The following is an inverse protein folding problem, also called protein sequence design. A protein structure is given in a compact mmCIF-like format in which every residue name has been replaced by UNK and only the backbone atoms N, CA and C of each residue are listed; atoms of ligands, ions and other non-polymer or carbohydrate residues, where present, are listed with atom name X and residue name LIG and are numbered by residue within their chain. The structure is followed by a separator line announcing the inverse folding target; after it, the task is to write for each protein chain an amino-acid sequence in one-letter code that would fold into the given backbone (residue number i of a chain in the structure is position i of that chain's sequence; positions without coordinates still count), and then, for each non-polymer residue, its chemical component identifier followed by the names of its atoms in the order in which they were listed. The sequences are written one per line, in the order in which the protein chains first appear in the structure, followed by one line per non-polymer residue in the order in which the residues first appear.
data_IF_256453729033
#
_entry.id   IF_256453729033
#
_cell.length_a   1.000
_cell.length_b   1.000
_cell.length_c   1.000
_cell.angle_alpha   90.00
_cell.angle_beta   90.00
_cell.angle_gamma   90.00
#
_symmetry.space_group_name_H-M   'P 1'
#
loop_
_entity.id
_entity.type
_entity.pdbx_description
1 polymer ?
2 non-polymer ?
3 non-polymer ?
4 water ?
#
# COMPACT_ATOMS: atom_id res chain seq x y z
N UNK A 1 -0.14 25.90 -6.80
CA UNK A 1 -0.32 27.28 -6.35
C UNK A 1 -0.80 27.30 -4.90
N UNK A 2 -1.97 26.73 -4.69
CA UNK A 2 -2.56 26.40 -3.40
C UNK A 2 -2.67 24.87 -3.33
N UNK A 3 -2.04 24.26 -2.33
CA UNK A 3 -2.00 22.81 -2.21
C UNK A 3 -2.98 22.31 -1.16
N UNK A 4 -4.22 22.74 -1.30
CA UNK A 4 -5.30 22.41 -0.36
C UNK A 4 -6.01 21.15 -0.79
N UNK A 5 -6.05 20.14 0.07
CA UNK A 5 -6.78 18.96 -0.31
C UNK A 5 -8.28 19.12 -0.16
N UNK A 6 -9.03 18.39 -0.96
CA UNK A 6 -10.45 18.21 -0.84
C UNK A 6 -10.81 16.73 -0.87
N UNK A 7 -11.95 16.33 -0.32
CA UNK A 7 -12.39 14.93 -0.42
C UNK A 7 -12.32 14.32 -1.80
N UNK A 8 -12.40 15.14 -2.84
CA UNK A 8 -12.18 14.64 -4.19
C UNK A 8 -10.82 14.04 -4.47
N UNK A 9 -9.81 14.40 -3.69
CA UNK A 9 -8.46 13.85 -3.89
C UNK A 9 -8.32 12.46 -3.28
N UNK A 10 -9.36 11.97 -2.63
CA UNK A 10 -9.45 10.61 -2.13
C UNK A 10 -8.37 10.27 -1.10
N UNK A 11 -8.02 11.22 -0.27
CA UNK A 11 -7.02 10.88 0.77
C UNK A 11 -7.68 10.22 1.98
N UNK A 12 -7.08 9.10 2.45
CA UNK A 12 -7.70 8.39 3.56
C UNK A 12 -6.62 8.08 4.60
N UNK A 13 -7.06 7.85 5.83
CA UNK A 13 -6.10 7.61 6.90
C UNK A 13 -6.62 6.48 7.79
N UNK A 14 -5.73 5.64 8.30
CA UNK A 14 -6.24 4.64 9.26
C UNK A 14 -6.46 5.28 10.61
N UNK A 15 -7.43 4.77 11.38
CA UNK A 15 -7.62 5.23 12.74
C UNK A 15 -6.36 5.09 13.60
N UNK A 16 -5.60 4.05 13.25
CA UNK A 16 -4.42 3.70 14.03
C UNK A 16 -3.24 4.60 13.71
N UNK A 17 -3.39 5.48 12.74
CA UNK A 17 -2.25 6.31 12.33
C UNK A 17 -2.17 7.54 13.23
N UNK A 18 -3.10 8.45 13.07
CA UNK A 18 -3.16 9.63 13.95
C UNK A 18 -3.41 9.19 15.37
N UNK A 19 -3.99 8.01 15.56
CA UNK A 19 -4.26 7.56 16.91
C UNK A 19 -3.15 6.77 17.55
N UNK A 20 -1.96 6.71 16.91
CA UNK A 20 -0.87 5.95 17.51
C UNK A 20 -0.42 6.68 18.78
N UNK A 21 -0.40 5.99 19.92
CA UNK A 21 -0.05 6.68 21.16
C UNK A 21 1.44 6.83 21.39
N UNK A 22 2.27 6.26 20.51
CA UNK A 22 3.70 6.51 20.64
C UNK A 22 4.42 5.44 21.44
N UNK A 23 3.79 4.31 21.67
CA UNK A 23 4.56 3.23 22.34
C UNK A 23 5.49 2.55 21.39
N UNK A 24 6.78 2.40 21.74
CA UNK A 24 7.71 1.76 20.76
C UNK A 24 8.42 0.65 21.56
N UNK A 25 9.31 -0.17 21.03
CA UNK A 25 9.82 -1.30 21.84
C UNK A 25 10.65 -0.83 23.03
N UNK A 26 11.05 0.44 23.05
CA UNK A 26 11.82 0.93 24.18
C UNK A 26 11.14 2.00 25.01
N UNK A 27 9.86 2.30 24.80
CA UNK A 27 9.32 3.39 25.61
C UNK A 27 7.81 3.38 25.68
N UNK A 28 7.33 4.10 26.67
CA UNK A 28 5.92 4.18 26.99
C UNK A 28 5.22 5.16 26.03
N UNK A 29 3.88 5.13 26.07
CA UNK A 29 3.08 6.06 25.26
C UNK A 29 3.38 7.49 25.63
N UNK A 30 3.40 8.42 24.67
CA UNK A 30 3.64 9.83 24.90
C UNK A 30 2.36 10.65 24.66
N UNK A 31 1.32 9.98 24.13
CA UNK A 31 0.07 10.69 23.85
C UNK A 31 -1.10 9.90 24.41
N UNK A 32 -2.16 10.57 24.86
CA UNK A 32 -3.36 9.79 25.24
C UNK A 32 -4.11 9.23 24.05
N UNK A 33 -4.99 8.27 24.34
CA UNK A 33 -5.74 7.68 23.22
C UNK A 33 -6.73 8.70 22.67
N UNK A 34 -6.97 8.55 21.38
CA UNK A 34 -7.94 9.38 20.69
C UNK A 34 -9.24 8.60 20.52
N UNK A 35 -10.37 9.23 20.79
CA UNK A 35 -11.65 8.61 20.45
C UNK A 35 -11.81 8.65 18.94
N UNK A 36 -12.17 7.51 18.34
CA UNK A 36 -12.34 7.39 16.90
C UNK A 36 -13.23 8.48 16.34
N UNK A 37 -14.22 8.88 17.14
CA UNK A 37 -15.11 9.92 16.63
C UNK A 37 -14.37 11.24 16.47
N UNK A 38 -13.45 11.45 17.41
CA UNK A 38 -12.69 12.68 17.40
C UNK A 38 -11.77 12.69 16.18
N UNK A 39 -11.14 11.54 15.89
CA UNK A 39 -10.28 11.48 14.72
C UNK A 39 -11.05 11.71 13.43
N UNK A 40 -12.26 11.15 13.34
CA UNK A 40 -13.01 11.32 12.09
C UNK A 40 -13.29 12.79 11.86
N UNK A 41 -13.66 13.49 12.93
CA UNK A 41 -14.00 14.90 12.82
C UNK A 41 -12.79 15.75 12.46
N UNK A 42 -11.65 15.45 13.07
CA UNK A 42 -10.45 16.27 12.80
C UNK A 42 -9.92 16.02 11.39
N UNK A 43 -9.92 14.75 10.99
CA UNK A 43 -9.49 14.44 9.62
C UNK A 43 -10.40 15.05 8.58
N UNK A 44 -11.70 15.05 8.82
CA UNK A 44 -12.59 15.72 7.86
C UNK A 44 -12.25 17.19 7.71
N UNK A 45 -11.94 17.85 8.82
CA UNK A 45 -11.62 19.26 8.76
C UNK A 45 -10.38 19.53 7.94
N UNK A 46 -9.49 18.55 7.89
CA UNK A 46 -8.25 18.73 7.15
C UNK A 46 -8.39 18.49 5.67
N UNK A 47 -9.54 17.93 5.27
CA UNK A 47 -9.76 17.70 3.84
C UNK A 47 -9.67 16.25 3.45
N UNK A 48 -9.58 15.33 4.40
CA UNK A 48 -9.56 13.92 4.07
C UNK A 48 -10.89 13.45 3.46
N UNK A 49 -10.83 12.37 2.69
CA UNK A 49 -12.00 11.72 2.08
C UNK A 49 -12.58 10.63 2.96
N UNK A 50 -11.73 9.93 3.74
CA UNK A 50 -12.30 8.86 4.57
C UNK A 50 -11.29 8.26 5.55
N UNK A 51 -11.72 7.23 6.28
CA UNK A 51 -10.85 6.61 7.27
C UNK A 51 -10.94 5.10 7.07
N UNK A 52 -9.96 4.40 7.64
CA UNK A 52 -9.99 2.94 7.61
C UNK A 52 -9.75 2.46 9.06
N UNK A 53 -9.99 1.17 9.27
CA UNK A 53 -9.84 0.66 10.64
C UNK A 53 -9.51 -0.81 10.67
N UNK A 54 -8.76 -1.24 11.67
CA UNK A 54 -8.80 -2.61 12.13
C UNK A 54 -10.01 -2.83 13.06
N UNK A 55 -10.58 -4.03 13.06
CA UNK A 55 -11.63 -4.37 14.03
C UNK A 55 -11.30 -3.85 15.43
N UNK A 56 -10.12 -4.14 15.97
CA UNK A 56 -9.81 -3.76 17.33
C UNK A 56 -9.54 -2.28 17.49
N UNK A 57 -9.40 -1.47 16.44
CA UNK A 57 -9.27 -0.05 16.65
C UNK A 57 -10.63 0.59 17.00
N UNK A 58 -11.69 -0.02 16.50
CA UNK A 58 -13.04 0.54 16.54
C UNK A 58 -13.79 -0.07 17.72
N UNK A 59 -13.64 -1.38 17.85
CA UNK A 59 -14.29 -2.13 18.93
C UNK A 59 -13.23 -2.82 19.79
N UNK A 60 -13.06 -2.37 21.02
CA UNK A 60 -11.98 -2.92 21.84
C UNK A 60 -12.16 -4.43 22.02
N UNK A 61 -11.01 -5.08 22.01
CA UNK A 61 -10.98 -6.54 22.09
C UNK A 61 -11.83 -7.01 23.27
N UNK A 62 -12.66 -8.02 23.09
CA UNK A 62 -13.45 -8.66 24.11
C UNK A 62 -14.81 -8.03 24.33
N UNK A 63 -15.11 -6.94 23.63
CA UNK A 63 -16.36 -6.26 23.79
C UNK A 63 -17.55 -7.21 23.64
N UNK A 64 -18.57 -6.96 24.46
CA UNK A 64 -19.84 -7.67 24.37
C UNK A 64 -20.57 -7.24 23.11
N UNK A 65 -21.46 -8.09 22.60
CA UNK A 65 -22.22 -7.71 21.41
C UNK A 65 -22.95 -6.39 21.61
N UNK A 66 -23.31 -6.05 22.87
CA UNK A 66 -24.03 -4.79 23.04
C UNK A 66 -23.08 -3.62 23.05
N UNK A 67 -21.89 -3.80 23.65
CA UNK A 67 -20.92 -2.71 23.62
C UNK A 67 -20.50 -2.42 22.18
N UNK A 68 -20.39 -3.50 21.42
CA UNK A 68 -20.08 -3.46 20.00
C UNK A 68 -21.04 -2.58 19.20
N UNK A 69 -22.34 -2.89 19.32
CA UNK A 69 -23.33 -2.09 18.57
C UNK A 69 -23.23 -0.62 18.96
N UNK A 70 -22.87 -0.35 20.20
CA UNK A 70 -22.78 1.03 20.67
C UNK A 70 -21.60 1.76 20.02
N UNK A 71 -20.45 1.09 19.96
CA UNK A 71 -19.27 1.70 19.37
C UNK A 71 -19.49 1.96 17.89
N UNK A 72 -20.23 1.06 17.24
CA UNK A 72 -20.42 1.22 15.79
C UNK A 72 -21.37 2.37 15.51
N UNK A 73 -22.46 2.44 16.30
CA UNK A 73 -23.44 3.51 16.05
C UNK A 73 -22.85 4.88 16.22
N UNK A 74 -22.05 5.11 17.27
CA UNK A 74 -21.37 6.38 17.44
C UNK A 74 -20.44 6.72 16.27
N UNK A 75 -19.77 5.67 15.77
CA UNK A 75 -18.87 5.87 14.63
C UNK A 75 -19.65 6.29 13.39
N UNK A 76 -20.71 5.50 13.14
CA UNK A 76 -21.56 5.79 12.00
C UNK A 76 -22.16 7.18 12.12
N UNK A 77 -22.48 7.64 13.33
CA UNK A 77 -23.01 9.01 13.35
C UNK A 77 -21.94 10.02 13.02
N UNK A 78 -20.67 9.78 13.41
CA UNK A 78 -19.63 10.73 12.99
C UNK A 78 -19.43 10.72 11.47
N UNK A 79 -19.60 9.54 10.89
CA UNK A 79 -19.40 9.51 9.43
C UNK A 79 -20.51 10.31 8.73
N UNK A 80 -21.73 10.12 9.23
CA UNK A 80 -22.87 10.85 8.65
C UNK A 80 -22.77 12.35 8.84
N UNK A 81 -22.27 12.75 10.00
CA UNK A 81 -22.09 14.15 10.32
C UNK A 81 -21.03 14.82 9.46
N UNK A 82 -20.04 14.05 9.01
CA UNK A 82 -18.94 14.69 8.29
C UNK A 82 -18.91 14.40 6.82
N UNK A 83 -19.61 13.39 6.30
CA UNK A 83 -19.47 13.08 4.89
C UNK A 83 -18.28 12.13 4.67
N UNK A 84 -17.60 11.69 5.72
CA UNK A 84 -16.47 10.76 5.53
C UNK A 84 -16.89 9.36 5.13
N UNK A 85 -16.05 8.70 4.32
CA UNK A 85 -16.33 7.36 3.83
C UNK A 85 -15.40 6.33 4.49
N UNK A 86 -15.74 5.05 4.35
CA UNK A 86 -14.87 3.99 4.89
C UNK A 86 -14.56 3.01 3.76
N UNK A 87 -13.54 3.29 2.96
CA UNK A 87 -13.29 2.47 1.77
C UNK A 87 -12.57 1.15 2.01
N UNK A 88 -11.96 0.99 3.16
CA UNK A 88 -11.19 -0.23 3.40
C UNK A 88 -11.29 -0.58 4.85
N UNK A 89 -11.22 -1.85 5.18
CA UNK A 89 -11.04 -2.24 6.57
C UNK A 89 -10.12 -3.46 6.62
N UNK A 90 -9.73 -3.76 7.85
CA UNK A 90 -8.79 -4.90 8.00
C UNK A 90 -8.97 -5.54 9.36
N UNK A 91 -8.25 -6.64 9.62
CA UNK A 91 -8.39 -7.34 10.89
C UNK A 91 -7.10 -7.20 11.71
N UNK A 92 -7.21 -7.06 13.02
CA UNK A 92 -6.00 -7.14 13.83
C UNK A 92 -5.74 -8.60 14.22
N UNK A 93 -4.79 -9.22 13.52
CA UNK A 93 -4.37 -10.58 13.88
C UNK A 93 -2.91 -10.54 14.34
N UNK A 94 -2.54 -9.50 15.09
CA UNK A 94 -1.12 -9.41 15.48
C UNK A 94 -0.92 -8.92 16.89
N UNK A 95 -1.84 -8.18 17.50
CA UNK A 95 -1.55 -7.60 18.83
C UNK A 95 -1.76 -8.55 19.99
N UNK A 96 -2.88 -9.25 20.00
CA UNK A 96 -3.14 -10.16 21.14
C UNK A 96 -2.10 -11.27 21.24
N UNK A 97 -1.66 -11.61 22.44
CA UNK A 97 -0.72 -12.73 22.62
C UNK A 97 -1.15 -14.01 21.95
N UNK A 98 -2.45 -14.26 21.71
CA UNK A 98 -2.78 -15.55 21.10
C UNK A 98 -2.21 -15.67 19.68
N UNK A 99 -1.89 -14.53 19.06
CA UNK A 99 -1.39 -14.48 17.68
C UNK A 99 0.11 -14.43 17.65
N UNK A 100 0.78 -14.84 18.73
CA UNK A 100 2.25 -14.71 18.77
C UNK A 100 2.95 -15.55 17.72
N UNK A 101 2.37 -16.62 17.22
CA UNK A 101 3.02 -17.41 16.17
C UNK A 101 2.24 -17.31 14.88
N UNK A 102 1.34 -16.32 14.81
CA UNK A 102 0.63 -16.08 13.57
C UNK A 102 -0.88 -16.19 13.75
N UNK A 103 -1.66 -15.86 12.73
CA UNK A 103 -3.12 -16.05 12.75
C UNK A 103 -3.41 -17.19 11.76
N UNK A 104 -3.35 -16.94 10.46
CA UNK A 104 -3.65 -17.97 9.48
C UNK A 104 -2.61 -19.09 9.41
N UNK A 105 -1.38 -18.84 9.85
CA UNK A 105 -0.36 -19.89 9.73
C UNK A 105 0.28 -20.24 11.06
N UNK A 106 -0.44 -19.94 12.14
CA UNK A 106 -0.04 -20.37 13.48
C UNK A 106 0.15 -21.87 13.49
N UNK A 107 1.12 -22.41 14.22
CA UNK A 107 1.25 -23.86 14.22
C UNK A 107 0.03 -24.51 14.89
N UNK A 108 -0.57 -23.86 15.88
CA UNK A 108 -1.73 -24.45 16.57
C UNK A 108 -2.98 -24.34 15.72
N UNK A 109 -3.65 -25.45 15.41
CA UNK A 109 -4.82 -25.42 14.52
C UNK A 109 -5.96 -24.64 15.12
N UNK A 110 -6.14 -24.69 16.45
CA UNK A 110 -7.29 -23.96 17.02
C UNK A 110 -7.09 -22.46 16.88
N UNK A 111 -5.84 -21.99 16.94
CA UNK A 111 -5.65 -20.55 16.71
C UNK A 111 -5.98 -20.14 15.29
N UNK A 112 -5.57 -20.95 14.31
CA UNK A 112 -5.91 -20.68 12.91
C UNK A 112 -7.42 -20.62 12.71
N UNK A 113 -8.20 -21.50 13.33
CA UNK A 113 -9.67 -21.44 13.19
C UNK A 113 -10.20 -20.19 13.85
N UNK A 114 -9.68 -19.78 15.01
CA UNK A 114 -10.12 -18.54 15.63
C UNK A 114 -9.79 -17.34 14.75
N UNK A 115 -8.60 -17.34 14.13
CA UNK A 115 -8.23 -16.19 13.30
C UNK A 115 -9.19 -16.00 12.14
N UNK A 116 -9.62 -17.11 11.54
CA UNK A 116 -10.60 -17.00 10.47
C UNK A 116 -11.94 -16.50 10.98
N UNK A 117 -12.42 -17.00 12.11
CA UNK A 117 -13.71 -16.47 12.59
C UNK A 117 -13.64 -15.01 12.94
N UNK A 118 -12.52 -14.53 13.50
CA UNK A 118 -12.40 -13.10 13.88
C UNK A 118 -12.39 -12.28 12.61
N UNK A 119 -11.74 -12.82 11.58
CA UNK A 119 -11.72 -12.13 10.28
C UNK A 119 -13.12 -12.02 9.67
N UNK A 120 -13.83 -13.13 9.62
CA UNK A 120 -15.16 -13.16 8.96
C UNK A 120 -16.11 -12.21 9.64
N UNK A 121 -16.09 -12.17 10.95
CA UNK A 121 -16.89 -11.21 11.70
C UNK A 121 -16.66 -9.79 11.27
N UNK A 122 -15.40 -9.42 10.97
CA UNK A 122 -15.18 -8.03 10.62
C UNK A 122 -15.46 -7.81 9.14
N UNK A 123 -15.41 -8.83 8.29
CA UNK A 123 -15.75 -8.60 6.87
C UNK A 123 -17.22 -8.16 6.81
N UNK A 124 -18.06 -8.84 7.62
CA UNK A 124 -19.47 -8.43 7.64
C UNK A 124 -19.62 -6.97 8.04
N UNK A 125 -18.90 -6.57 9.09
CA UNK A 125 -18.96 -5.18 9.51
C UNK A 125 -18.43 -4.25 8.43
N UNK A 126 -17.34 -4.59 7.75
CA UNK A 126 -16.83 -3.71 6.73
C UNK A 126 -17.82 -3.48 5.59
N UNK A 127 -18.46 -4.56 5.15
CA UNK A 127 -19.45 -4.41 4.10
C UNK A 127 -20.58 -3.50 4.56
N UNK A 128 -20.97 -3.65 5.83
CA UNK A 128 -22.06 -2.79 6.33
C UNK A 128 -21.65 -1.33 6.25
N UNK A 129 -20.40 -1.03 6.57
CA UNK A 129 -19.94 0.36 6.50
C UNK A 129 -19.57 0.81 5.10
N UNK A 130 -19.65 -0.04 4.09
CA UNK A 130 -19.46 0.33 2.71
C UNK A 130 -18.07 0.17 2.17
N UNK A 131 -17.23 -0.60 2.87
CA UNK A 131 -15.85 -0.76 2.39
C UNK A 131 -15.80 -1.57 1.11
N UNK A 132 -14.90 -1.24 0.19
CA UNK A 132 -14.79 -2.00 -1.07
C UNK A 132 -13.58 -2.92 -1.07
N UNK A 133 -12.67 -2.67 -0.14
CA UNK A 133 -11.43 -3.45 -0.09
C UNK A 133 -11.19 -3.94 1.34
N UNK A 134 -10.76 -5.18 1.47
CA UNK A 134 -10.49 -5.74 2.79
C UNK A 134 -9.00 -6.09 2.79
N UNK A 135 -8.22 -5.45 3.65
CA UNK A 135 -6.75 -5.69 3.60
C UNK A 135 -6.35 -6.79 4.55
N UNK A 136 -5.30 -7.54 4.19
CA UNK A 136 -4.80 -8.53 5.14
C UNK A 136 -3.29 -8.31 5.29
N UNK A 137 -2.82 -7.99 6.48
CA UNK A 137 -1.38 -7.90 6.65
C UNK A 137 -0.98 -9.02 7.63
N UNK A 138 -0.24 -9.99 7.11
CA UNK A 138 0.07 -11.12 7.99
C UNK A 138 1.33 -10.84 8.78
N UNK A 139 1.25 -9.87 9.68
CA UNK A 139 2.38 -9.38 10.46
C UNK A 139 3.03 -10.44 11.33
N UNK A 140 2.26 -11.44 11.80
CA UNK A 140 2.89 -12.46 12.65
C UNK A 140 3.11 -13.77 11.90
N UNK A 141 2.89 -13.85 10.59
CA UNK A 141 3.05 -15.10 9.85
C UNK A 141 4.53 -15.20 9.50
N UNK A 142 5.29 -16.07 10.13
CA UNK A 142 6.72 -16.07 9.83
C UNK A 142 7.47 -16.78 10.92
N UNK A 143 8.73 -16.39 11.16
CA UNK A 143 9.53 -17.21 12.09
C UNK A 143 10.79 -16.43 12.47
N UNK A 144 11.35 -16.75 13.63
CA UNK A 144 12.66 -16.26 14.00
C UNK A 144 13.72 -17.33 13.76
N UNK A 145 13.31 -18.57 13.58
CA UNK A 145 14.29 -19.68 13.45
C UNK A 145 13.84 -20.69 12.41
N UNK A 146 14.80 -21.46 11.88
CA UNK A 146 14.52 -22.25 10.70
C UNK A 146 13.59 -23.41 10.93
N UNK A 147 13.65 -24.05 12.09
CA UNK A 147 12.86 -25.27 12.24
C UNK A 147 11.43 -25.03 12.70
N UNK A 148 11.15 -23.78 13.08
CA UNK A 148 9.87 -23.46 13.70
C UNK A 148 8.72 -23.47 12.73
N UNK A 149 9.05 -23.35 11.43
CA UNK A 149 7.96 -23.15 10.45
C UNK A 149 8.32 -23.87 9.18
N UNK A 150 7.62 -24.90 8.78
CA UNK A 150 7.79 -25.51 7.47
C UNK A 150 7.08 -24.59 6.48
N UNK A 151 7.82 -23.92 5.59
CA UNK A 151 7.12 -22.87 4.83
C UNK A 151 6.19 -23.44 3.78
N UNK A 152 6.44 -24.62 3.23
CA UNK A 152 5.44 -25.19 2.33
C UNK A 152 4.15 -25.48 3.04
N UNK A 153 4.23 -26.07 4.26
CA UNK A 153 2.95 -26.30 4.97
C UNK A 153 2.29 -25.00 5.33
N UNK A 154 3.09 -23.99 5.68
CA UNK A 154 2.48 -22.70 6.03
C UNK A 154 1.85 -22.05 4.83
N UNK A 155 2.42 -22.15 3.63
CA UNK A 155 1.74 -21.60 2.47
C UNK A 155 0.46 -22.38 2.16
N UNK A 156 0.51 -23.70 2.41
CA UNK A 156 -0.77 -24.43 2.25
C UNK A 156 -1.84 -23.86 3.17
N UNK A 157 -1.45 -23.60 4.43
CA UNK A 157 -2.43 -23.06 5.39
C UNK A 157 -2.87 -21.65 5.00
N UNK A 158 -1.93 -20.86 4.44
CA UNK A 158 -2.29 -19.51 4.03
C UNK A 158 -3.28 -19.53 2.87
N UNK A 159 -3.03 -20.42 1.92
CA UNK A 159 -3.92 -20.59 0.77
C UNK A 159 -5.30 -21.05 1.22
N UNK A 160 -5.30 -22.01 2.13
CA UNK A 160 -6.56 -22.52 2.67
C UNK A 160 -7.37 -21.41 3.29
N UNK A 161 -6.71 -20.53 4.07
CA UNK A 161 -7.40 -19.42 4.72
C UNK A 161 -7.97 -18.43 3.71
N UNK A 162 -7.14 -18.02 2.74
CA UNK A 162 -7.73 -17.07 1.78
C UNK A 162 -8.78 -17.72 0.89
N UNK A 163 -8.64 -19.01 0.62
CA UNK A 163 -9.68 -19.66 -0.20
C UNK A 163 -11.00 -19.68 0.56
N UNK A 164 -10.93 -19.96 1.86
CA UNK A 164 -12.16 -19.97 2.64
C UNK A 164 -12.77 -18.60 2.74
N UNK A 165 -11.93 -17.56 2.88
CA UNK A 165 -12.52 -16.23 2.90
C UNK A 165 -13.16 -15.86 1.56
N UNK A 166 -12.60 -16.37 0.46
CA UNK A 166 -13.22 -16.05 -0.83
C UNK A 166 -14.53 -16.81 -0.98
N UNK A 167 -14.52 -18.04 -0.46
CA UNK A 167 -15.78 -18.79 -0.51
C UNK A 167 -16.83 -18.05 0.28
N UNK A 168 -16.46 -17.48 1.42
CA UNK A 168 -17.41 -16.79 2.27
C UNK A 168 -17.98 -15.58 1.56
N UNK A 169 -17.15 -14.69 1.02
CA UNK A 169 -17.74 -13.48 0.44
C UNK A 169 -18.55 -13.84 -0.80
N UNK A 170 -18.19 -14.86 -1.56
CA UNK A 170 -18.98 -15.17 -2.75
C UNK A 170 -20.32 -15.80 -2.36
N UNK A 171 -20.33 -16.56 -1.28
CA UNK A 171 -21.58 -17.20 -0.87
C UNK A 171 -22.54 -16.19 -0.27
N UNK A 172 -22.00 -15.13 0.33
CA UNK A 172 -22.82 -14.07 0.90
C UNK A 172 -23.19 -13.04 -0.15
N UNK A 173 -22.62 -13.13 -1.36
CA UNK A 173 -22.98 -12.10 -2.34
C UNK A 173 -22.33 -10.75 -2.14
N UNK A 174 -21.20 -10.66 -1.44
CA UNK A 174 -20.65 -9.35 -1.12
C UNK A 174 -19.76 -8.83 -2.25
N UNK A 175 -19.79 -7.52 -2.42
CA UNK A 175 -18.95 -6.89 -3.45
C UNK A 175 -17.81 -6.23 -2.66
N UNK A 176 -16.84 -7.08 -2.38
CA UNK A 176 -15.63 -6.64 -1.67
C UNK A 176 -14.50 -7.50 -2.25
N UNK A 177 -13.31 -6.93 -2.37
CA UNK A 177 -12.14 -7.64 -2.84
C UNK A 177 -11.05 -7.60 -1.75
N UNK A 178 -10.11 -8.52 -1.90
CA UNK A 178 -9.11 -8.66 -0.84
C UNK A 178 -7.77 -8.07 -1.31
N UNK A 179 -6.98 -7.50 -0.40
CA UNK A 179 -5.68 -6.95 -0.82
C UNK A 179 -4.65 -7.44 0.20
N UNK A 180 -3.64 -8.17 -0.23
CA UNK A 180 -2.62 -8.63 0.69
C UNK A 180 -1.52 -7.60 0.80
N UNK A 181 -1.10 -7.32 1.99
CA UNK A 181 -0.10 -6.28 2.23
C UNK A 181 1.20 -6.97 2.62
N UNK A 182 2.21 -6.95 1.78
CA UNK A 182 3.48 -7.59 2.11
C UNK A 182 4.34 -6.74 3.04
N UNK A 183 5.21 -7.43 3.77
CA UNK A 183 6.24 -6.75 4.58
C UNK A 183 7.37 -7.76 4.74
N UNK A 184 8.63 -7.44 4.64
CA UNK A 184 9.65 -8.48 4.71
C UNK A 184 10.02 -8.99 6.10
N UNK A 185 9.90 -8.12 7.10
CA UNK A 185 10.24 -8.50 8.46
C UNK A 185 9.62 -7.49 9.42
N UNK A 186 9.59 -7.82 10.69
CA UNK A 186 9.21 -6.95 11.78
C UNK A 186 7.68 -6.95 11.88
N UNK A 187 7.09 -7.59 12.89
CA UNK A 187 7.76 -8.07 14.08
C UNK A 187 8.35 -9.46 14.04
N UNK A 188 8.08 -10.26 13.01
CA UNK A 188 8.75 -11.56 13.01
C UNK A 188 10.10 -11.38 12.31
N UNK A 189 11.02 -12.30 12.57
CA UNK A 189 12.35 -12.24 11.98
C UNK A 189 12.32 -12.25 10.48
N UNK A 190 11.48 -13.09 9.89
CA UNK A 190 11.16 -13.06 8.47
C UNK A 190 9.65 -13.29 8.36
N UNK A 191 8.98 -12.52 7.52
CA UNK A 191 7.53 -12.65 7.37
C UNK A 191 7.25 -13.34 6.06
N UNK A 192 6.22 -14.20 6.03
CA UNK A 192 5.94 -14.88 4.77
C UNK A 192 5.33 -13.91 3.75
N UNK A 193 5.52 -14.14 2.45
CA UNK A 193 5.12 -13.22 1.39
C UNK A 193 5.75 -11.85 1.61
N UNK A 194 7.09 -11.82 1.59
CA UNK A 194 7.74 -10.61 2.09
C UNK A 194 7.74 -9.41 1.17
N UNK A 195 7.42 -9.60 -0.14
CA UNK A 195 7.47 -8.46 -1.03
C UNK A 195 6.25 -8.48 -1.96
N UNK A 196 6.05 -7.37 -2.66
CA UNK A 196 4.96 -7.40 -3.65
C UNK A 196 5.04 -8.55 -4.61
N UNK A 197 6.26 -8.93 -5.06
CA UNK A 197 6.35 -10.04 -6.00
C UNK A 197 5.90 -11.36 -5.40
N UNK A 198 6.34 -11.69 -4.16
CA UNK A 198 5.90 -12.95 -3.54
C UNK A 198 4.39 -13.00 -3.36
N UNK A 199 3.78 -11.85 -3.03
CA UNK A 199 2.31 -11.83 -2.84
C UNK A 199 1.61 -12.02 -4.16
N UNK A 200 2.08 -11.37 -5.22
CA UNK A 200 1.46 -11.53 -6.54
C UNK A 200 1.57 -12.96 -6.99
N UNK A 201 2.72 -13.61 -6.71
CA UNK A 201 2.85 -14.98 -7.18
C UNK A 201 1.92 -15.92 -6.44
N UNK A 202 1.77 -15.65 -5.14
CA UNK A 202 0.91 -16.47 -4.31
C UNK A 202 -0.54 -16.42 -4.74
N UNK A 203 -1.01 -15.22 -5.05
CA UNK A 203 -2.39 -15.01 -5.47
C UNK A 203 -2.77 -15.87 -6.67
N UNK A 204 -1.80 -16.14 -7.54
CA UNK A 204 -2.11 -16.90 -8.75
C UNK A 204 -2.39 -18.35 -8.39
N UNK A 205 -2.11 -18.78 -7.18
CA UNK A 205 -2.39 -20.17 -6.79
C UNK A 205 -3.66 -20.30 -5.97
N UNK A 206 -4.40 -19.20 -5.76
CA UNK A 206 -5.66 -19.26 -5.03
C UNK A 206 -6.79 -19.78 -5.91
N UNK A 207 -7.86 -20.27 -5.31
CA UNK A 207 -8.88 -20.82 -6.22
C UNK A 207 -9.55 -19.76 -7.06
N UNK A 208 -9.79 -18.55 -6.55
CA UNK A 208 -10.46 -17.50 -7.32
C UNK A 208 -9.55 -16.26 -7.30
N UNK A 209 -8.50 -16.31 -8.09
CA UNK A 209 -7.51 -15.24 -8.04
C UNK A 209 -8.09 -13.87 -8.35
N UNK A 210 -9.23 -13.79 -9.05
CA UNK A 210 -9.70 -12.46 -9.41
C UNK A 210 -10.15 -11.67 -8.20
N UNK A 211 -10.39 -12.28 -7.05
CA UNK A 211 -10.85 -11.56 -5.89
C UNK A 211 -9.70 -10.94 -5.06
N UNK A 212 -8.47 -11.23 -5.48
CA UNK A 212 -7.34 -10.83 -4.64
C UNK A 212 -6.31 -9.97 -5.36
N UNK A 213 -5.84 -8.89 -4.68
CA UNK A 213 -4.77 -8.05 -5.26
C UNK A 213 -3.77 -7.73 -4.14
N UNK A 214 -3.00 -6.67 -4.35
CA UNK A 214 -2.01 -6.30 -3.33
C UNK A 214 -2.32 -4.91 -2.80
N UNK A 215 -1.86 -4.67 -1.59
CA UNK A 215 -1.86 -3.38 -0.91
C UNK A 215 -0.40 -3.11 -0.51
N UNK A 216 0.43 -2.65 -1.42
CA UNK A 216 1.86 -2.41 -1.11
C UNK A 216 1.99 -1.18 -0.22
N UNK A 217 3.05 -1.12 0.60
CA UNK A 217 3.32 0.05 1.41
C UNK A 217 4.70 0.58 1.06
N UNK A 218 4.84 1.88 0.86
CA UNK A 218 6.14 2.43 0.43
C UNK A 218 7.30 1.90 1.26
N UNK A 219 7.14 2.03 2.58
CA UNK A 219 8.29 1.72 3.44
C UNK A 219 8.58 0.25 3.48
N UNK A 220 7.60 -0.63 3.28
CA UNK A 220 7.87 -2.06 3.41
C UNK A 220 8.76 -2.57 2.30
N UNK A 221 8.46 -2.13 1.06
CA UNK A 221 9.38 -2.62 0.02
C UNK A 221 10.77 -1.99 0.18
N UNK A 222 10.81 -0.77 0.71
CA UNK A 222 12.14 -0.16 0.92
C UNK A 222 12.90 -0.82 2.06
N UNK A 223 12.24 -1.57 2.95
CA UNK A 223 12.95 -2.30 3.99
C UNK A 223 13.74 -3.48 3.42
N UNK A 224 13.40 -3.82 2.18
CA UNK A 224 14.18 -4.82 1.44
C UNK A 224 15.08 -4.13 0.40
N UNK A 225 15.17 -2.81 0.42
CA UNK A 225 16.11 -2.15 -0.51
C UNK A 225 15.56 -2.15 -1.93
N UNK A 226 14.24 -2.37 -2.06
CA UNK A 226 13.71 -2.47 -3.43
C UNK A 226 13.17 -1.14 -3.94
N UNK A 227 12.98 -1.04 -5.25
CA UNK A 227 12.47 0.23 -5.83
C UNK A 227 10.95 0.15 -5.81
N UNK A 228 10.33 0.99 -5.00
CA UNK A 228 8.86 0.89 -4.83
C UNK A 228 8.14 1.24 -6.11
N UNK A 229 8.44 2.32 -6.83
CA UNK A 229 7.74 2.53 -8.11
C UNK A 229 7.85 1.37 -9.08
N UNK A 230 9.01 0.71 -9.10
CA UNK A 230 9.08 -0.47 -9.98
C UNK A 230 8.11 -1.57 -9.55
N UNK A 231 7.99 -1.82 -8.24
CA UNK A 231 7.09 -2.90 -7.79
C UNK A 231 5.64 -2.52 -8.05
N UNK A 232 5.32 -1.25 -7.87
CA UNK A 232 3.96 -0.77 -8.17
C UNK A 232 3.69 -0.93 -9.65
N UNK A 233 4.69 -0.68 -10.51
CA UNK A 233 4.47 -0.86 -11.95
C UNK A 233 4.16 -2.31 -12.25
N UNK A 234 4.88 -3.23 -11.56
CA UNK A 234 4.60 -4.64 -11.82
C UNK A 234 3.19 -5.00 -11.34
N UNK A 235 2.79 -4.45 -10.19
CA UNK A 235 1.44 -4.71 -9.70
C UNK A 235 0.39 -4.13 -10.67
N UNK A 236 0.63 -2.94 -11.19
CA UNK A 236 -0.30 -2.37 -12.19
C UNK A 236 -0.34 -3.19 -13.48
N UNK A 237 0.82 -3.65 -13.93
CA UNK A 237 0.89 -4.47 -15.15
C UNK A 237 0.05 -5.72 -14.98
N UNK A 238 0.00 -6.30 -13.78
CA UNK A 238 -0.72 -7.53 -13.52
C UNK A 238 -2.21 -7.28 -13.27
N UNK A 239 -2.60 -6.01 -13.18
CA UNK A 239 -3.98 -5.68 -12.88
C UNK A 239 -4.32 -5.90 -11.41
N UNK A 240 -3.36 -5.78 -10.48
CA UNK A 240 -3.63 -6.15 -9.11
C UNK A 240 -3.40 -5.05 -8.08
N UNK A 241 -3.28 -3.80 -8.52
CA UNK A 241 -3.08 -2.77 -7.50
C UNK A 241 -4.46 -2.33 -6.97
N UNK A 242 -4.91 -3.00 -5.92
CA UNK A 242 -6.26 -2.72 -5.45
C UNK A 242 -6.28 -1.57 -4.43
N UNK A 243 -5.14 -1.30 -3.81
CA UNK A 243 -5.10 -0.26 -2.77
C UNK A 243 -3.63 0.05 -2.57
N UNK A 244 -3.30 1.11 -1.85
CA UNK A 244 -1.88 1.42 -1.65
C UNK A 244 -1.70 2.14 -0.32
N UNK A 245 -0.60 1.87 0.38
CA UNK A 245 -0.32 2.54 1.65
C UNK A 245 0.85 3.50 1.45
N UNK A 246 0.63 4.78 1.69
CA UNK A 246 1.66 5.78 1.41
C UNK A 246 2.32 6.25 2.69
N UNK A 247 3.65 6.32 2.72
CA UNK A 247 4.36 6.82 3.90
C UNK A 247 5.83 7.04 3.49
N UNK A 248 6.74 7.18 4.43
CA UNK A 248 8.14 7.36 4.06
C UNK A 248 9.05 6.51 4.94
N UNK A 249 10.25 6.23 4.43
CA UNK A 249 11.13 5.27 5.11
C UNK A 249 12.55 5.70 4.76
N UNK A 250 13.46 5.76 5.72
CA UNK A 250 14.83 6.08 5.38
C UNK A 250 15.66 4.78 5.33
N UNK A 251 15.54 4.06 4.22
CA UNK A 251 16.36 2.88 3.93
C UNK A 251 16.02 1.62 4.68
N UNK A 252 17.05 0.77 4.80
CA UNK A 252 16.87 -0.56 5.40
C UNK A 252 17.15 -0.52 6.89
N UNK A 253 16.06 -0.57 7.64
CA UNK A 253 16.06 -0.55 9.10
C UNK A 253 14.65 -0.86 9.58
N UNK A 254 14.32 -0.62 10.83
CA UNK A 254 12.97 -0.84 11.36
C UNK A 254 11.96 -0.02 10.54
N UNK A 255 10.70 -0.46 10.56
CA UNK A 255 9.62 0.21 9.80
C UNK A 255 9.32 1.56 10.41
N UNK A 256 9.72 2.67 9.77
CA UNK A 256 9.54 3.98 10.39
C UNK A 256 8.14 4.56 10.24
N UNK A 257 7.46 4.27 9.13
CA UNK A 257 6.14 4.81 8.87
C UNK A 257 6.13 6.33 8.99
N UNK A 258 7.09 7.00 8.33
CA UNK A 258 7.10 8.46 8.39
C UNK A 258 6.00 9.04 7.53
N UNK A 259 5.75 10.35 7.71
CA UNK A 259 4.75 10.89 6.79
C UNK A 259 5.20 10.82 5.34
N UNK A 260 4.21 10.72 4.43
CA UNK A 260 4.47 10.61 3.02
C UNK A 260 5.23 11.85 2.54
N UNK A 261 6.27 11.63 1.76
CA UNK A 261 7.17 12.67 1.27
C UNK A 261 8.49 12.68 2.01
N UNK A 262 8.45 12.30 3.28
CA UNK A 262 9.67 12.08 4.04
C UNK A 262 10.31 10.79 3.55
N UNK A 263 11.56 10.55 3.95
CA UNK A 263 12.20 9.33 3.46
C UNK A 263 12.80 9.63 2.10
N UNK A 264 12.54 8.73 1.16
CA UNK A 264 13.14 8.88 -0.17
C UNK A 264 12.24 9.75 -1.03
N UNK A 265 12.61 11.02 -1.11
CA UNK A 265 11.75 11.97 -1.80
C UNK A 265 11.68 11.74 -3.30
N UNK A 266 12.82 11.40 -3.92
CA UNK A 266 12.70 11.16 -5.36
C UNK A 266 11.84 9.95 -5.67
N UNK A 267 11.91 8.91 -4.82
CA UNK A 267 11.01 7.77 -5.08
C UNK A 267 9.54 8.14 -4.94
N UNK A 268 9.28 9.09 -4.03
CA UNK A 268 7.89 9.57 -3.90
C UNK A 268 7.48 10.29 -5.17
N UNK A 269 8.36 11.06 -5.78
CA UNK A 269 8.07 11.79 -7.02
C UNK A 269 7.72 10.79 -8.10
N UNK A 270 8.60 9.76 -8.23
CA UNK A 270 8.34 8.81 -9.31
C UNK A 270 7.13 7.95 -9.03
N UNK A 271 6.80 7.72 -7.76
CA UNK A 271 5.57 7.01 -7.49
C UNK A 271 4.34 7.81 -7.89
N UNK A 272 4.33 9.09 -7.50
CA UNK A 272 3.13 9.90 -7.86
C UNK A 272 3.00 10.00 -9.38
N UNK A 273 4.12 10.20 -10.07
CA UNK A 273 4.13 10.23 -11.54
C UNK A 273 3.46 8.99 -12.10
N UNK A 274 3.84 7.82 -11.56
CA UNK A 274 3.26 6.58 -12.05
C UNK A 274 1.79 6.43 -11.72
N UNK A 275 1.41 6.67 -10.47
CA UNK A 275 0.01 6.54 -10.12
C UNK A 275 -0.88 7.44 -10.96
N UNK A 276 -0.43 8.67 -11.16
CA UNK A 276 -1.29 9.62 -11.89
C UNK A 276 -1.25 9.32 -13.38
N UNK A 277 -0.11 8.88 -13.90
CA UNK A 277 -0.12 8.58 -15.34
C UNK A 277 -0.83 7.27 -15.64
N UNK A 278 -0.88 6.33 -14.71
CA UNK A 278 -1.58 5.07 -14.95
C UNK A 278 -3.06 5.24 -14.63
N UNK A 279 -3.47 6.34 -14.03
CA UNK A 279 -4.90 6.55 -13.76
C UNK A 279 -5.35 5.67 -12.61
N UNK A 280 -4.49 5.42 -11.64
CA UNK A 280 -4.93 4.66 -10.45
C UNK A 280 -6.10 5.40 -9.81
N UNK A 281 -7.22 4.71 -9.56
CA UNK A 281 -8.34 5.50 -9.04
C UNK A 281 -8.76 5.13 -7.63
N UNK A 282 -7.97 4.29 -6.96
CA UNK A 282 -8.35 3.95 -5.60
C UNK A 282 -7.95 5.04 -4.62
N UNK A 283 -8.18 4.75 -3.35
CA UNK A 283 -7.82 5.67 -2.30
C UNK A 283 -6.30 5.91 -2.20
N UNK A 284 -5.92 7.11 -1.80
CA UNK A 284 -4.52 7.36 -1.49
C UNK A 284 -4.49 7.37 0.04
N UNK A 285 -4.17 6.20 0.53
CA UNK A 285 -4.20 5.94 1.95
C UNK A 285 -2.85 6.14 2.63
N UNK A 286 -2.85 6.88 3.73
CA UNK A 286 -1.60 7.05 4.47
C UNK A 286 -1.61 6.11 5.66
N UNK A 287 -0.60 5.23 5.71
CA UNK A 287 -0.39 4.34 6.85
C UNK A 287 0.91 4.88 7.48
N UNK A 288 0.80 5.81 8.40
CA UNK A 288 1.98 6.50 8.92
C UNK A 288 1.83 6.64 10.42
N UNK A 289 2.93 6.95 11.11
CA UNK A 289 2.88 7.23 12.52
C UNK A 289 3.43 8.60 12.80
N UNK A 290 2.67 9.53 13.36
CA UNK A 290 3.32 10.79 13.74
C UNK A 290 4.33 10.47 14.83
N UNK A 291 5.57 10.94 14.70
CA UNK A 291 6.60 10.58 15.66
C UNK A 291 6.25 10.85 17.11
N UNK A 292 6.81 10.03 17.99
CA UNK A 292 6.32 10.11 19.38
C UNK A 292 6.83 11.36 20.09
N UNK A 293 7.71 12.13 19.43
CA UNK A 293 8.11 13.44 19.91
C UNK A 293 6.97 14.45 19.89
N UNK A 294 5.90 14.16 19.18
CA UNK A 294 4.90 15.19 18.87
C UNK A 294 3.74 15.21 19.86
N UNK A 295 3.21 16.42 20.10
CA UNK A 295 1.91 16.40 20.79
C UNK A 295 0.77 16.36 19.79
N UNK A 296 -0.51 16.49 20.22
CA UNK A 296 -1.55 16.41 19.19
C UNK A 296 -1.51 17.48 18.13
N UNK A 297 -1.02 18.68 18.38
CA UNK A 297 -0.88 19.63 17.30
C UNK A 297 0.09 19.12 16.26
N UNK A 298 1.16 18.45 16.67
CA UNK A 298 2.11 17.86 15.71
C UNK A 298 1.53 16.67 14.99
N UNK A 299 0.62 15.92 15.63
CA UNK A 299 -0.06 14.84 14.90
C UNK A 299 -0.83 15.40 13.72
N UNK A 300 -1.61 16.47 13.95
CA UNK A 300 -2.40 17.00 12.82
C UNK A 300 -1.53 17.68 11.77
N UNK A 301 -0.42 18.25 12.21
CA UNK A 301 0.49 18.83 11.26
C UNK A 301 1.09 17.78 10.33
N UNK A 302 1.43 16.66 10.97
CA UNK A 302 2.04 15.56 10.20
C UNK A 302 1.04 14.97 9.22
N UNK A 303 -0.22 14.80 9.65
CA UNK A 303 -1.25 14.29 8.74
C UNK A 303 -1.49 15.25 7.59
N UNK A 304 -1.55 16.56 7.92
CA UNK A 304 -1.72 17.50 6.80
C UNK A 304 -0.56 17.45 5.82
N UNK A 305 0.64 17.22 6.36
CA UNK A 305 1.81 17.23 5.45
C UNK A 305 1.80 16.05 4.49
N UNK A 306 1.22 14.91 4.87
CA UNK A 306 1.05 13.79 3.98
C UNK A 306 0.35 14.22 2.69
N UNK A 307 -0.78 14.90 2.90
CA UNK A 307 -1.63 15.35 1.79
C UNK A 307 -0.96 16.45 0.98
N UNK A 308 -0.37 17.40 1.67
CA UNK A 308 0.34 18.49 1.00
C UNK A 308 1.43 17.96 0.09
N UNK A 309 2.23 17.01 0.60
CA UNK A 309 3.36 16.56 -0.22
C UNK A 309 2.87 15.77 -1.43
N UNK A 310 1.82 14.98 -1.28
CA UNK A 310 1.24 14.35 -2.46
C UNK A 310 0.87 15.43 -3.47
N UNK A 311 0.19 16.47 -3.05
CA UNK A 311 -0.29 17.42 -4.07
C UNK A 311 0.85 18.22 -4.65
N UNK A 312 1.92 18.51 -3.89
CA UNK A 312 3.03 19.21 -4.56
C UNK A 312 3.65 18.28 -5.61
N UNK A 313 3.91 17.02 -5.23
CA UNK A 313 4.56 16.13 -6.18
C UNK A 313 3.69 15.86 -7.38
N UNK A 314 2.38 15.81 -7.17
CA UNK A 314 1.50 15.66 -8.35
C UNK A 314 1.65 16.80 -9.34
N UNK A 315 1.71 18.01 -8.81
CA UNK A 315 1.91 19.18 -9.71
C UNK A 315 3.24 19.13 -10.42
N UNK A 316 4.33 18.75 -9.72
CA UNK A 316 5.63 18.72 -10.36
C UNK A 316 5.73 17.59 -11.38
N UNK A 317 5.06 16.45 -11.12
CA UNK A 317 5.18 15.34 -12.07
C UNK A 317 4.35 15.67 -13.31
N UNK A 318 3.22 16.35 -13.10
CA UNK A 318 2.45 16.75 -14.29
C UNK A 318 3.19 17.79 -15.13
N UNK A 319 3.89 18.73 -14.48
CA UNK A 319 4.66 19.74 -15.20
C UNK A 319 5.79 19.05 -15.97
N UNK A 320 6.38 18.04 -15.35
CA UNK A 320 7.45 17.30 -16.05
C UNK A 320 6.95 16.66 -17.32
N UNK A 321 5.82 15.97 -17.22
CA UNK A 321 5.41 15.21 -18.38
C UNK A 321 4.86 16.14 -19.47
N UNK A 322 4.43 17.33 -19.08
CA UNK A 322 3.77 18.25 -20.05
C UNK A 322 4.79 19.13 -20.73
N UNK A 323 6.02 19.15 -20.22
CA UNK A 323 7.06 20.01 -20.76
C UNK A 323 7.55 19.56 -22.12
N UNK A 324 7.47 20.40 -23.16
CA UNK A 324 7.88 19.88 -24.47
C UNK A 324 9.34 19.48 -24.52
N UNK A 325 10.20 20.10 -23.71
CA UNK A 325 11.61 19.74 -23.69
C UNK A 325 11.78 18.34 -23.07
N UNK A 326 10.87 18.02 -22.13
CA UNK A 326 10.97 16.66 -21.59
C UNK A 326 10.50 15.64 -22.59
N UNK A 327 9.43 15.97 -23.34
CA UNK A 327 8.93 15.03 -24.34
C UNK A 327 10.00 14.80 -25.41
N UNK A 328 10.73 15.83 -25.77
CA UNK A 328 11.81 15.63 -26.73
C UNK A 328 12.92 14.75 -26.16
N UNK A 329 13.24 14.98 -24.87
CA UNK A 329 14.26 14.15 -24.21
C UNK A 329 13.87 12.69 -24.13
N UNK A 330 12.59 12.42 -23.89
CA UNK A 330 12.08 11.04 -23.82
C UNK A 330 12.27 10.39 -25.18
N UNK A 331 12.04 11.15 -26.27
CA UNK A 331 12.30 10.53 -27.57
C UNK A 331 13.78 10.34 -27.78
N UNK A 332 14.58 11.30 -27.29
CA UNK A 332 16.01 11.15 -27.48
C UNK A 332 16.52 9.92 -26.75
N UNK A 333 15.91 9.54 -25.63
CA UNK A 333 16.31 8.33 -24.88
C UNK A 333 15.53 7.10 -25.33
N UNK A 334 14.72 7.20 -26.37
CA UNK A 334 14.02 6.14 -27.02
C UNK A 334 12.99 5.45 -26.14
N UNK A 335 12.38 6.23 -25.25
CA UNK A 335 11.24 5.66 -24.54
C UNK A 335 10.12 5.36 -25.52
N UNK A 336 10.01 6.09 -26.64
CA UNK A 336 8.95 5.75 -27.60
C UNK A 336 9.20 4.35 -28.18
N UNK A 337 10.46 4.01 -28.43
CA UNK A 337 10.78 2.71 -29.01
C UNK A 337 10.59 1.56 -28.02
N UNK A 338 10.76 1.82 -26.74
CA UNK A 338 10.50 0.77 -25.73
C UNK A 338 9.06 0.28 -25.77
N UNK A 339 8.15 1.20 -26.09
CA UNK A 339 6.72 0.90 -26.14
C UNK A 339 6.29 0.22 -27.43
N UNK A 340 7.19 0.10 -28.41
CA UNK A 340 6.85 -0.61 -29.64
C UNK A 340 7.20 -2.08 -29.56
N UNK A 341 6.39 -2.96 -30.10
CA UNK A 341 6.74 -4.38 -30.04
C UNK A 341 8.08 -4.64 -30.70
N UNK A 342 8.78 -5.59 -30.08
CA UNK A 342 10.06 -6.04 -30.57
C UNK A 342 9.92 -6.78 -31.89
N UNK A 343 8.84 -7.55 -31.93
CA UNK A 343 8.72 -8.41 -33.12
C UNK A 343 7.27 -8.72 -33.49
N UNK A 344 6.54 -7.66 -33.78
CA UNK A 344 5.16 -7.81 -34.25
C UNK A 344 5.16 -8.61 -35.56
N UNK A 345 6.24 -8.63 -36.30
CA UNK A 345 6.39 -9.38 -37.55
C UNK A 345 6.38 -10.87 -37.28
N UNK A 346 6.63 -11.30 -36.03
CA UNK A 346 6.53 -12.73 -35.73
C UNK A 346 7.87 -13.45 -35.73
N UNK A 347 7.91 -14.65 -35.15
CA UNK A 347 9.11 -15.44 -34.96
C UNK A 347 9.82 -15.77 -36.25
N UNK A 348 9.03 -16.25 -37.24
CA UNK A 348 9.71 -16.63 -38.47
C UNK A 348 10.37 -15.44 -39.15
N UNK A 349 9.71 -14.29 -39.23
CA UNK A 349 10.37 -13.15 -39.86
C UNK A 349 11.57 -12.62 -39.11
N UNK A 350 11.52 -12.72 -37.78
CA UNK A 350 12.69 -12.40 -36.97
C UNK A 350 13.86 -13.30 -37.34
N UNK A 351 13.63 -14.61 -37.43
CA UNK A 351 14.71 -15.52 -37.80
C UNK A 351 15.27 -15.29 -39.19
N UNK A 352 14.44 -14.81 -40.10
CA UNK A 352 14.93 -14.55 -41.47
C UNK A 352 15.41 -13.11 -41.64
N UNK A 353 15.37 -12.32 -40.58
CA UNK A 353 15.78 -10.92 -40.74
C UNK A 353 17.28 -10.77 -40.54
N UNK A 354 18.03 -10.60 -41.64
CA UNK A 354 19.48 -10.56 -41.48
C UNK A 354 19.92 -9.28 -40.77
N UNK A 355 19.07 -8.26 -40.81
CA UNK A 355 19.44 -7.01 -40.13
C UNK A 355 19.38 -7.20 -38.61
N UNK A 356 18.82 -8.32 -38.14
CA UNK A 356 18.73 -8.50 -36.68
C UNK A 356 19.93 -9.29 -36.19
N UNK A 357 20.82 -9.78 -37.04
CA UNK A 357 21.95 -10.55 -36.50
C UNK A 357 23.11 -10.58 -37.47
N UNK A 358 22.95 -11.22 -38.63
CA UNK A 358 24.08 -11.37 -39.55
C UNK A 358 24.63 -10.04 -39.99
N UNK A 359 23.78 -9.05 -40.19
CA UNK A 359 24.23 -7.76 -40.73
C UNK A 359 23.93 -6.62 -39.76
N UNK A 360 23.75 -6.99 -38.49
CA UNK A 360 23.55 -5.95 -37.48
C UNK A 360 24.89 -5.34 -37.12
N UNK A 361 24.97 -4.03 -37.15
CA UNK A 361 26.20 -3.37 -36.78
C UNK A 361 26.22 -3.17 -35.27
N UNK A 362 26.77 -4.12 -34.52
CA UNK A 362 26.73 -4.02 -33.05
C UNK A 362 27.56 -2.85 -32.56
N UNK A 363 28.65 -2.48 -33.24
CA UNK A 363 29.52 -1.40 -32.79
C UNK A 363 28.82 -0.06 -32.94
N UNK A 364 28.07 0.11 -34.03
CA UNK A 364 27.34 1.34 -34.21
C UNK A 364 26.26 1.50 -33.14
N UNK A 365 25.59 0.38 -32.84
CA UNK A 365 24.50 0.44 -31.86
C UNK A 365 25.05 0.75 -30.48
N UNK A 366 26.17 0.12 -30.16
CA UNK A 366 26.80 0.29 -28.87
C UNK A 366 27.24 1.72 -28.63
N UNK A 367 27.58 2.47 -29.71
CA UNK A 367 28.13 3.81 -29.49
C UNK A 367 27.05 4.85 -29.21
N UNK A 368 25.79 4.47 -29.44
CA UNK A 368 24.72 5.44 -29.28
C UNK A 368 24.50 5.76 -27.79
N UNK A 369 24.70 6.97 -27.31
CA UNK A 369 24.42 7.19 -25.88
C UNK A 369 22.93 7.14 -25.64
N UNK A 370 22.52 6.75 -24.42
CA UNK A 370 21.12 6.72 -24.10
C UNK A 370 20.56 8.07 -23.65
N UNK A 371 21.38 9.08 -23.35
CA UNK A 371 20.95 10.40 -22.91
C UNK A 371 20.10 10.38 -21.65
N UNK A 372 20.36 9.40 -20.76
CA UNK A 372 19.51 9.35 -19.56
C UNK A 372 19.86 10.39 -18.52
N UNK A 373 21.09 10.89 -18.52
CA UNK A 373 21.48 11.82 -17.44
C UNK A 373 20.84 13.18 -17.71
N UNK A 374 20.80 13.61 -18.98
CA UNK A 374 20.11 14.87 -19.25
C UNK A 374 18.62 14.77 -18.92
N UNK A 375 17.98 13.65 -19.25
CA UNK A 375 16.58 13.42 -18.88
C UNK A 375 16.39 13.46 -17.37
N UNK A 376 17.32 12.86 -16.63
CA UNK A 376 17.13 12.80 -15.18
C UNK A 376 17.38 14.16 -14.54
N UNK A 377 18.24 14.99 -15.16
CA UNK A 377 18.42 16.32 -14.60
C UNK A 377 17.21 17.18 -14.96
N UNK A 378 16.57 16.96 -16.11
CA UNK A 378 15.28 17.66 -16.28
C UNK A 378 14.26 17.28 -15.23
N UNK A 379 14.22 15.99 -14.85
CA UNK A 379 13.28 15.59 -13.82
C UNK A 379 13.64 16.20 -12.49
N UNK A 380 14.93 16.29 -12.17
CA UNK A 380 15.35 16.94 -10.93
C UNK A 380 14.95 18.42 -10.93
N UNK A 381 15.20 19.12 -12.05
CA UNK A 381 14.84 20.52 -12.08
C UNK A 381 13.33 20.72 -11.89
N UNK A 382 12.52 19.83 -12.50
CA UNK A 382 11.08 19.96 -12.30
C UNK A 382 10.66 19.71 -10.87
N UNK A 383 11.21 18.64 -10.26
CA UNK A 383 10.90 18.35 -8.86
C UNK A 383 11.22 19.55 -7.98
N UNK A 384 12.36 20.21 -8.21
CA UNK A 384 12.79 21.30 -7.33
C UNK A 384 12.22 22.66 -7.72
N UNK A 385 11.48 22.67 -8.80
CA UNK A 385 10.84 23.92 -9.26
C UNK A 385 11.94 24.84 -9.75
N UNK A 386 12.94 24.28 -10.45
CA UNK A 386 14.08 25.06 -10.90
C UNK A 386 14.13 25.12 -12.43
N UNK A 387 12.98 25.22 -13.06
CA UNK A 387 12.95 25.37 -14.51
C UNK A 387 12.80 26.84 -14.93
N UNK A 388 13.79 27.34 -15.67
CA UNK A 388 13.78 28.70 -16.17
C UNK A 388 14.69 28.85 -17.38
#
# INVERSE_FOLDING_TARGET
MNYQPTPEDRFTFGLWTVGWQGRDPFGDATRRALDPVESVRRLAELGAHGVTFHDDDLIPFGSSDSEREEHVKRFRQALDDTGMKVPMATTNLFTHPVFKDGGFTANDRDVRRYALRKTIRNIDLAVELGAETYVAWGGREGAESGGAKDVRDALDRMKEAFDLLGEYVTSQGYDIRFAIEPKPNEPRGDILLPTVGHALAFIERLERPELYGVNPEVGHEQMAGLNFPHGIAQALWAGKLFHIDLNGQNGIKYDQDLRFGAGDLRAAFWLVDLLESAGYSGPRHFDFKPPRTEDFDGVWASAAGCMRNYLILKERAAAFRADPEVQEALRASRLDELARPTAADGLQALLDDRSAFEEFDVDAAAARGMAFERLDQLAMDHLLGARG
#
